data_IF_687422840378
#
_entry.id   IF_687422840378
#
_cell.length_a   1.000
_cell.length_b   1.000
_cell.length_c   1.000
_cell.angle_alpha   90.00
_cell.angle_beta   90.00
_cell.angle_gamma   90.00
#
_symmetry.space_group_name_H-M   'P 1'
#
loop_
_entity.id
_entity.type
_entity.pdbx_description
1 polymer ?
#
# COMPACT_ATOMS: atom_id res chain seq x y z
N UNK A 1 11.36 8.96 -6.54
CA UNK A 1 11.91 7.80 -7.06
C UNK A 1 12.92 7.44 -7.56
N UNK A 2 13.78 8.35 -8.57
CA UNK A 2 14.76 7.79 -9.36
C UNK A 2 14.76 8.94 -10.75
N UNK A 3 15.77 8.60 -11.36
CA UNK A 3 15.92 9.95 -12.74
C UNK A 3 15.79 8.48 -14.03
N UNK A 4 14.81 9.06 -15.02
CA UNK A 4 14.63 8.29 -16.18
C UNK A 4 15.94 8.24 -16.60
N UNK A 5 16.51 7.03 -17.41
CA UNK A 5 17.44 6.82 -18.15
C UNK A 5 17.97 7.36 -19.47
N UNK A 6 16.63 7.42 -20.16
CA UNK A 6 16.35 8.04 -21.51
C UNK A 6 16.46 9.50 -21.43
N UNK A 7 15.58 10.18 -20.70
CA UNK A 7 15.38 11.57 -20.63
C UNK A 7 16.14 12.32 -19.38
N UNK A 8 17.29 11.54 -18.43
CA UNK A 8 17.32 12.12 -17.30
C UNK A 8 16.57 12.77 -16.83
N UNK A 9 15.62 13.03 -16.59
CA UNK A 9 14.28 13.51 -15.31
C UNK A 9 13.74 13.13 -14.73
N UNK A 10 13.47 13.88 -13.49
CA UNK A 10 12.84 13.11 -12.23
C UNK A 10 11.74 12.77 -12.18
N UNK A 11 11.86 11.12 -12.20
CA UNK A 11 10.71 10.26 -11.88
C UNK A 11 9.98 10.34 -10.36
N UNK A 12 8.84 10.65 -10.18
CA UNK A 12 8.07 11.56 -8.82
C UNK A 12 7.05 10.38 -8.96
N UNK A 13 6.73 9.39 -8.04
CA UNK A 13 5.22 9.58 -7.36
C UNK A 13 4.26 10.04 -6.64
N UNK A 14 3.11 10.74 -7.13
CA UNK A 14 2.29 11.73 -6.61
C UNK A 14 1.33 11.06 -5.93
N UNK A 15 1.51 10.69 -4.83
CA UNK A 15 -0.17 10.07 -3.62
C UNK A 15 -0.81 10.83 -4.03
N UNK A 16 -1.22 12.43 -4.34
CA UNK A 16 -2.16 13.16 -4.42
C UNK A 16 -3.25 12.78 -5.61
N UNK A 17 -2.28 12.13 -6.82
CA UNK A 17 -2.79 11.89 -8.05
C UNK A 17 -3.00 10.05 -8.12
N UNK A 18 -1.77 9.46 -7.43
CA UNK A 18 -1.88 7.83 -7.68
C UNK A 18 -2.01 7.31 -6.66
N UNK A 19 -3.18 6.29 -6.29
CA UNK A 19 -3.46 6.05 -4.53
C UNK A 19 -2.39 4.86 -4.65
N UNK A 20 -2.08 3.98 -5.71
CA UNK A 20 -1.70 2.96 -5.00
C UNK A 20 -0.54 2.79 -5.94
N UNK A 21 0.74 2.04 -5.32
CA UNK A 21 2.43 1.42 -6.05
C UNK A 21 2.49 0.20 -5.71
N UNK A 22 2.76 -0.42 -6.69
CA UNK A 22 3.17 -2.00 -7.16
C UNK A 22 5.05 -1.56 -7.74
N UNK A 23 5.84 -2.67 -6.92
CA UNK A 23 6.95 -2.67 -7.10
C UNK A 23 7.38 -3.97 -7.16
N UNK A 24 8.39 -4.28 -7.97
CA UNK A 24 8.71 -5.61 -8.25
C UNK A 24 9.93 -5.48 -9.04
N UNK A 25 10.89 -6.59 -8.92
CA UNK A 25 12.07 -7.15 -9.10
C UNK A 25 12.16 -8.54 -8.74
N UNK A 26 12.71 -9.08 -10.05
CA UNK A 26 14.08 -10.08 -10.01
C UNK A 26 14.49 -10.23 -8.81
N UNK A 27 15.52 -9.37 -8.75
CA UNK A 27 16.58 -8.54 -7.42
C UNK A 27 15.92 -8.20 -6.33
N UNK A 28 16.23 -8.98 -5.04
CA UNK A 28 15.84 -8.76 -3.35
C UNK A 28 16.05 -7.21 -3.20
N UNK A 29 17.86 -7.11 -3.97
CA UNK A 29 18.26 -6.04 -3.69
C UNK A 29 18.00 -4.58 -4.16
N UNK A 30 17.88 -4.39 -5.23
CA UNK A 30 17.08 -3.75 -6.14
C UNK A 30 15.85 -3.17 -5.79
N UNK A 31 15.24 -4.42 -5.34
CA UNK A 31 13.95 -4.28 -4.59
C UNK A 31 13.49 -3.26 -2.78
N UNK A 32 14.79 -3.99 -2.68
CA UNK A 32 14.55 -3.16 -0.73
C UNK A 32 15.47 -2.00 -1.00
N UNK A 33 16.22 -1.72 -2.34
CA UNK A 33 16.84 -0.25 -2.10
C UNK A 33 15.51 0.79 -2.59
N UNK A 34 14.46 -0.02 -3.65
CA UNK A 34 13.76 1.43 -4.36
C UNK A 34 12.59 1.17 -3.06
N UNK A 35 11.86 0.63 -2.17
CA UNK A 35 11.37 0.76 -0.94
C UNK A 35 12.02 1.67 -0.43
N UNK A 36 13.68 1.17 0.29
CA UNK A 36 14.36 2.13 1.17
C UNK A 36 14.19 3.28 0.87
N UNK A 37 14.21 3.75 -0.55
CA UNK A 37 14.16 5.10 -1.15
C UNK A 37 12.98 5.72 -0.68
N UNK A 38 12.02 5.00 -1.33
CA UNK A 38 10.28 5.15 -0.82
C UNK A 38 10.02 6.15 0.39
N UNK A 39 9.91 4.82 1.58
CA UNK A 39 9.97 5.06 2.79
C UNK A 39 10.85 6.39 3.48
N UNK A 40 12.55 6.73 3.06
CA UNK A 40 12.96 7.83 3.41
C UNK A 40 12.35 9.08 3.23
N UNK A 41 11.76 9.14 1.49
CA UNK A 41 11.52 10.35 0.87
C UNK A 41 9.65 10.61 1.28
N UNK A 42 9.14 9.56 2.09
CA UNK A 42 8.09 10.10 2.33
C UNK A 42 7.60 11.09 3.57
N UNK A 43 6.25 11.96 3.27
CA UNK A 43 6.76 13.18 3.47
C UNK A 43 5.32 12.51 4.98
N UNK A 44 5.91 12.49 6.20
CA UNK A 44 5.00 12.38 7.51
C UNK A 44 4.01 13.23 7.22
N UNK A 45 4.38 14.42 7.17
CA UNK A 45 3.13 16.12 7.25
C UNK A 45 1.90 15.33 6.46
N UNK A 46 2.15 14.82 5.26
CA UNK A 46 1.02 14.79 4.63
C UNK A 46 0.09 13.19 4.92
N UNK A 47 0.96 12.25 5.79
CA UNK A 47 0.14 10.99 5.76
C UNK A 47 0.01 11.15 7.62
N UNK A 48 -0.96 10.81 8.04
CA UNK A 48 -1.43 10.81 9.38
C UNK A 48 -0.42 9.47 10.17
N UNK A 49 -0.44 8.51 9.29
CA UNK A 49 -0.08 7.17 9.60
C UNK A 49 1.07 6.71 8.69
N UNK A 50 2.00 5.78 8.62
CA UNK A 50 2.95 5.27 7.75
C UNK A 50 3.11 3.76 8.76
N UNK A 51 2.77 2.86 7.88
CA UNK A 51 2.65 1.56 8.56
C UNK A 51 3.98 0.71 7.35
N UNK A 52 5.03 0.15 7.68
CA UNK A 52 5.91 -0.63 7.66
C UNK A 52 5.45 -2.21 7.98
N UNK A 53 5.00 -3.10 6.67
CA UNK A 53 5.06 -4.39 7.25
C UNK A 53 6.23 -4.88 6.21
N UNK A 54 7.42 -5.42 7.07
CA UNK A 54 8.58 -5.77 7.22
C UNK A 54 8.34 -7.32 7.12
N UNK A 55 9.91 -8.39 7.10
CA UNK A 55 9.59 -9.50 6.91
C UNK A 55 10.36 -10.13 7.97
N UNK A 56 10.28 -11.85 8.37
CA UNK A 56 11.10 -12.15 9.47
C UNK A 56 12.44 -12.09 9.17
N UNK A 57 13.17 -11.89 8.20
CA UNK A 57 14.40 -11.21 8.16
C UNK A 57 15.01 -9.23 8.56
N UNK A 58 13.80 -8.79 8.65
CA UNK A 58 13.83 -7.81 9.41
C UNK A 58 14.80 -6.71 8.30
N UNK A 59 14.70 -6.82 7.31
CA UNK A 59 15.53 -6.22 6.31
C UNK A 59 15.42 -4.69 5.83
N UNK A 60 14.14 -4.19 7.12
CA UNK A 60 14.26 -2.72 6.98
C UNK A 60 14.02 -1.99 8.43
N UNK A 61 14.11 -2.93 9.41
CA UNK A 61 14.02 -2.56 10.80
C UNK A 61 15.08 -1.49 11.33
N UNK A 62 15.45 -0.62 10.16
CA UNK A 62 16.80 0.58 10.56
C UNK A 62 15.47 1.96 10.19
N UNK A 63 14.32 1.43 9.50
CA UNK A 63 13.78 2.32 9.69
C UNK A 63 12.63 2.24 10.29
N UNK A 64 12.57 1.75 11.56
CA UNK A 64 11.76 1.41 12.51
C UNK A 64 11.08 2.79 13.23
N UNK A 65 12.50 3.48 13.12
CA UNK A 65 11.74 5.30 13.83
C UNK A 65 11.24 5.89 12.87
N UNK A 66 11.65 5.81 11.92
CA UNK A 66 10.82 6.66 10.57
C UNK A 66 9.17 6.28 9.88
N UNK A 67 8.78 5.25 11.02
CA UNK A 67 7.24 5.15 10.27
C UNK A 67 6.51 5.16 12.06
N UNK A 68 5.09 5.00 11.45
CA UNK A 68 4.05 5.31 12.82
C UNK A 68 4.53 3.76 13.35
N UNK A 69 4.12 2.46 12.28
CA UNK A 69 3.73 1.58 12.82
C UNK A 69 5.16 0.43 11.73
N UNK A 70 5.70 0.10 12.74
CA UNK A 70 6.62 -1.09 12.30
C UNK A 70 6.09 -3.30 12.62
N UNK A 71 5.79 -3.78 11.43
CA UNK A 71 5.17 -4.91 11.68
C UNK A 71 5.92 -5.62 11.08
N UNK A 72 6.01 -7.10 11.88
CA UNK A 72 6.86 -8.42 11.62
C UNK A 72 6.06 -9.39 11.63
N UNK A 73 5.34 -9.83 12.46
CA UNK A 73 4.57 -10.88 13.39
C UNK A 73 3.72 -10.86 12.59
N UNK A 74 2.89 -11.76 12.46
CA UNK A 74 1.73 -12.93 12.03
C UNK A 74 0.91 -11.92 12.80
N UNK A 75 0.51 -11.40 14.02
CA UNK A 75 -0.55 -11.75 14.96
C UNK A 75 -0.48 -10.29 15.17
N UNK A 76 -0.02 -9.39 14.46
CA UNK A 76 0.20 -7.96 14.40
C UNK A 76 -0.12 -7.54 13.15
N UNK A 77 0.30 -8.10 12.14
CA UNK A 77 -0.22 -7.81 10.96
C UNK A 77 -1.76 -8.45 10.40
N UNK A 78 -2.20 -9.73 11.22
CA UNK A 78 -3.74 -10.08 11.09
C UNK A 78 -4.74 -8.89 12.32
N UNK A 79 -3.82 -8.17 13.44
CA UNK A 79 -4.75 -6.87 14.00
C UNK A 79 -4.83 -5.92 12.86
N UNK A 80 -3.84 -5.30 12.33
CA UNK A 80 -3.54 -4.46 11.66
C UNK A 80 -4.60 -4.13 10.03
N UNK A 81 -4.69 -5.32 10.10
CA UNK A 81 -5.32 -5.73 8.32
C UNK A 81 -6.80 -5.31 8.94
N UNK A 82 -7.44 -6.07 10.00
CA UNK A 82 -8.86 -6.79 10.32
C UNK A 82 -9.05 -4.56 10.65
N UNK A 83 -8.30 -3.82 11.20
CA UNK A 83 -8.33 -2.64 11.41
C UNK A 83 -8.53 -1.97 10.21
N UNK A 84 -7.24 -1.80 8.81
CA UNK A 84 -7.56 -1.39 7.68
C UNK A 84 -8.81 -1.66 7.09
N UNK A 85 -9.52 -2.38 7.05
CA UNK A 85 -10.67 -2.96 6.63
C UNK A 85 -12.05 -2.45 7.08
N UNK A 86 -12.13 -2.76 8.74
CA UNK A 86 -12.49 -1.75 9.52
C UNK A 86 -12.53 -0.06 9.33
N UNK A 87 -11.71 0.60 9.14
CA UNK A 87 -11.10 1.82 9.16
C UNK A 87 -12.12 2.25 7.60
N UNK A 88 -11.63 1.56 6.59
CA UNK A 88 -11.71 1.29 5.14
C UNK A 88 -13.62 1.28 5.18
N UNK A 89 -14.38 0.50 5.62
CA UNK A 89 -15.86 0.03 5.79
C UNK A 89 -16.22 1.50 6.34
N UNK A 90 -15.88 2.42 7.94
CA UNK A 90 -16.50 3.40 8.42
C UNK A 90 -17.08 4.47 7.44
N UNK A 91 -15.37 4.99 6.87
CA UNK A 91 -15.15 5.64 5.90
C UNK A 91 -15.99 6.05 5.34
N UNK A 92 -16.00 4.45 4.21
CA UNK A 92 -16.89 4.24 3.16
C UNK A 92 -18.24 4.77 3.14
N UNK A 93 -18.81 3.69 4.51
CA UNK A 93 -20.24 4.38 4.90
C UNK A 93 -20.11 5.63 4.72
N UNK A 94 -19.30 6.28 5.78
CA UNK A 94 -19.80 8.13 5.91
C UNK A 94 -19.60 8.81 4.35
N UNK A 95 -18.47 8.51 3.87
CA UNK A 95 -18.76 9.12 2.08
C UNK A 95 -20.00 8.87 1.51
N UNK A 96 -20.40 7.52 1.87
CA UNK A 96 -21.90 7.24 0.87
C UNK A 96 -22.91 7.73 1.55
N UNK A 97 -23.05 7.93 2.89
CA UNK A 97 -24.24 9.21 3.60
C UNK A 97 -23.87 9.91 3.44
N UNK A 98 -22.59 10.94 3.21
CA UNK A 98 -22.49 12.53 2.81
C UNK A 98 -23.21 12.79 1.57
N UNK A 99 -22.76 11.77 -0.14
CA UNK A 99 -23.46 11.84 -1.10
C UNK A 99 -24.87 11.67 -0.92
N UNK A 100 -25.61 10.72 -0.75
CA UNK A 100 -26.86 10.54 -0.43
C UNK A 100 -27.38 11.67 0.36
N UNK A 101 -27.19 12.39 1.60
CA UNK A 101 -27.75 13.57 2.28
C UNK A 101 -27.08 14.77 1.25
N UNK A 102 -26.61 14.66 0.33
CA UNK A 102 -25.98 16.03 -0.30
C UNK A 102 -25.43 17.01 0.77
N UNK A 103 -24.74 16.57 1.49
CA UNK A 103 -23.59 17.22 2.65
C UNK A 103 -22.32 17.56 1.86
N UNK A 104 -21.49 18.12 2.72
CA UNK A 104 -20.37 17.78 2.38
C UNK A 104 -19.11 16.91 2.47
N UNK A 105 -18.42 16.88 1.22
CA UNK A 105 -17.89 14.92 1.39
C UNK A 105 -16.91 15.45 2.72
N UNK A 106 -16.92 14.64 3.39
CA UNK A 106 -15.25 14.34 4.58
C UNK A 106 -14.57 14.24 4.07
N UNK A 107 -13.34 14.94 4.49
CA UNK A 107 -11.62 14.71 4.35
C UNK A 107 -11.48 14.04 5.58
N UNK A 108 -11.05 12.73 4.81
CA UNK A 108 -10.19 11.64 5.60
C UNK A 108 -9.03 11.75 6.08
N UNK A 109 -8.19 11.49 7.16
CA UNK A 109 -6.95 11.99 7.29
C UNK A 109 -6.35 10.43 6.70
N UNK A 110 -5.19 11.07 5.82
CA UNK A 110 -4.06 9.93 5.35
C UNK A 110 -2.98 8.92 5.37
N UNK A 111 -3.64 7.61 5.25
CA UNK A 111 -2.70 6.80 5.60
C UNK A 111 -1.93 5.61 4.94
N UNK A 112 -0.68 6.11 4.68
CA UNK A 112 0.05 4.57 3.80
C UNK A 112 0.60 3.54 4.75
N UNK A 113 0.24 2.47 3.97
CA UNK A 113 0.62 1.09 4.16
C UNK A 113 1.95 0.25 3.04
N UNK A 114 2.34 0.35 3.35
CA UNK A 114 3.82 -0.52 2.76
C UNK A 114 4.35 -1.74 3.04
N UNK A 115 3.64 -2.75 2.32
CA UNK A 115 3.81 -4.34 2.08
C UNK A 115 5.49 -4.51 1.65
N UNK A 116 6.64 -4.56 2.30
CA UNK A 116 7.98 -4.76 1.73
C UNK A 116 8.18 -6.09 0.72
N UNK A 117 7.05 -7.13 1.08
CA UNK A 117 7.24 -8.19 0.35
C UNK A 117 5.40 -8.88 0.69
N UNK A 118 4.83 -8.94 -0.72
CA UNK A 118 3.43 -9.51 -0.59
C UNK A 118 3.65 -11.05 -0.29
N UNK A 119 4.40 -11.50 -0.86
CA UNK A 119 4.44 -12.77 -1.37
C UNK A 119 4.67 -13.50 0.62
N UNK A 120 5.87 -12.80 1.16
CA UNK A 120 5.40 -13.30 2.69
C UNK A 120 4.48 -12.94 3.92
N UNK A 121 3.88 -11.79 2.96
CA UNK A 121 2.21 -11.36 3.85
C UNK A 121 1.42 -11.92 3.68
N UNK A 122 1.01 -12.82 2.40
CA UNK A 122 0.30 -13.59 1.76
C UNK A 122 0.40 -15.36 2.40
N UNK A 123 1.42 -15.73 2.98
CA UNK A 123 2.29 -16.70 3.75
C UNK A 123 2.15 -16.75 5.17
N UNK A 124 1.75 -15.10 5.85
CA UNK A 124 1.57 -15.06 7.63
C UNK A 124 -0.16 -15.20 7.41
N UNK A 125 -0.95 -14.71 6.37
CA UNK A 125 -2.40 -14.42 6.38
C UNK A 125 -3.15 -14.44 4.86
N UNK A 126 -4.20 -15.20 5.36
CA UNK A 126 -4.97 -14.91 4.46
C UNK A 126 -6.46 -13.93 4.27
N UNK A 127 -6.08 -13.48 2.59
CA UNK A 127 -6.73 -12.47 2.58
C UNK A 127 -7.79 -13.72 0.91
N UNK A 128 -8.74 -13.49 1.39
CA UNK A 128 -10.12 -13.30 0.29
C UNK A 128 -10.05 -12.71 -0.57
N UNK A 129 -11.05 -12.39 -1.65
CA UNK A 129 -11.45 -11.24 -2.66
C UNK A 129 -12.43 -10.40 -1.97
N UNK A 130 -12.88 -10.53 -1.60
CA UNK A 130 -13.79 -9.51 -0.68
C UNK A 130 -12.85 -8.64 0.15
N UNK A 131 -11.99 -9.34 0.83
CA UNK A 131 -10.67 -8.64 1.97
C UNK A 131 -9.71 -7.97 0.94
N UNK A 132 -9.71 -8.59 -0.40
CA UNK A 132 -8.74 -7.79 -1.69
C UNK A 132 -9.79 -6.40 -2.05
N UNK A 133 -10.90 -6.55 -2.40
CA UNK A 133 -11.77 -5.86 -2.95
C UNK A 133 -11.85 -4.11 -2.41
N UNK A 134 -12.14 -4.91 -0.49
CA UNK A 134 -11.57 -3.37 0.53
C UNK A 134 -11.31 -3.03 0.50
N UNK A 135 -9.55 -3.51 0.44
CA UNK A 135 -8.33 -3.11 0.50
C UNK A 135 -7.96 -2.26 -0.44
N UNK A 136 -8.18 -2.45 -1.81
CA UNK A 136 -7.92 -2.20 -2.98
C UNK A 136 -8.81 -1.22 -3.40
N UNK A 137 -10.02 -1.55 -3.82
CA UNK A 137 -10.55 -0.93 -4.28
C UNK A 137 -11.28 0.53 -3.85
N UNK A 138 -11.84 -0.04 -2.42
CA UNK A 138 -12.54 1.22 -1.49
C UNK A 138 -11.44 1.81 -0.60
N UNK A 139 -10.24 1.57 -0.60
CA UNK A 139 -8.93 2.68 -0.09
C UNK A 139 -8.98 3.95 -0.55
N UNK A 140 -8.97 4.25 -1.89
CA UNK A 140 -8.42 5.62 -2.46
C UNK A 140 -9.03 6.18 -1.72
N UNK A 141 -10.51 6.53 -1.71
CA UNK A 141 -11.76 7.34 -1.72
C UNK A 141 -12.11 7.65 -0.53
N UNK A 142 -11.02 6.59 0.68
CA UNK A 142 -10.87 7.17 2.10
C UNK A 142 -10.20 7.14 2.71
N UNK A 143 -8.72 8.09 2.03
CA UNK A 143 -7.93 8.52 2.02
C UNK A 143 -6.47 7.28 2.44
N UNK A 144 -6.69 6.09 2.04
CA UNK A 144 -6.13 4.99 2.53
C UNK A 144 -4.85 4.40 1.12
N UNK A 145 -3.71 4.43 1.81
CA UNK A 145 -2.97 4.00 0.56
C UNK A 145 -1.73 2.67 0.74
N UNK A 146 -1.63 2.04 -0.31
CA UNK A 146 -1.25 0.84 -0.36
C UNK A 146 -0.01 0.34 -1.16
N UNK A 147 1.31 0.52 -0.99
CA UNK A 147 2.43 0.14 -1.93
C UNK A 147 2.78 -1.46 -1.71
N UNK A 148 2.86 -1.98 -2.43
CA UNK A 148 3.09 -2.99 -2.53
C UNK A 148 4.80 -3.73 -2.98
N UNK A 149 5.21 -4.35 -2.62
CA UNK A 149 6.21 -4.85 -2.93
C UNK A 149 6.57 -6.36 -2.86
N UNK A 150 6.88 -6.98 -3.87
CA UNK A 150 7.41 -8.70 -4.13
C UNK A 150 8.43 -9.05 -5.30
N UNK A 151 8.61 -10.18 -5.44
CA UNK A 151 9.27 -10.78 -6.44
C UNK A 151 8.63 -10.36 -7.79
N UNK A 152 9.23 -10.39 -8.89
CA UNK A 152 8.57 -10.35 -9.92
C UNK A 152 7.90 -11.31 -10.58
N UNK A 153 8.24 -12.75 -10.67
CA UNK A 153 7.18 -13.66 -10.77
C UNK A 153 5.94 -13.61 -9.59
N UNK A 154 6.35 -13.59 -8.55
CA UNK A 154 4.96 -13.54 -7.83
C UNK A 154 4.09 -12.73 -7.85
N UNK A 155 4.12 -11.34 -8.17
CA UNK A 155 3.45 -10.14 -8.77
C UNK A 155 3.04 -10.09 -10.42
N UNK A 156 3.42 -11.55 -10.70
CA UNK A 156 3.16 -10.96 -12.51
C UNK A 156 2.42 -12.02 -12.64
N UNK A 157 2.61 -13.66 -12.11
CA UNK A 157 1.89 -14.57 -12.20
C UNK A 157 1.23 -15.38 -11.61
N UNK A 158 1.10 -15.06 -10.06
CA UNK A 158 0.13 -15.24 -9.08
C UNK A 158 -1.20 -15.07 -9.25
N UNK A 159 -2.28 -16.19 -8.65
CA UNK A 159 -3.37 -15.44 -8.59
C UNK A 159 -3.94 -15.39 -7.25
N UNK A 160 -3.27 -14.83 -6.10
CA UNK A 160 -3.35 -14.39 -5.18
C UNK A 160 -4.13 -13.00 -5.54
N UNK A 161 -5.47 -12.98 -4.71
CA UNK A 161 -6.13 -12.21 -4.56
C UNK A 161 -5.70 -10.78 -4.55
N UNK A 162 -5.02 -10.06 -3.75
CA UNK A 162 -4.27 -8.81 -3.33
C UNK A 162 -3.62 -8.50 -4.33
N UNK A 163 -2.62 -8.79 -5.00
CA UNK A 163 -1.72 -8.40 -5.92
C UNK A 163 -2.23 -8.55 -7.21
N UNK A 164 -3.52 -9.37 -7.14
CA UNK A 164 -4.10 -9.37 -8.77
C UNK A 164 -5.01 -8.52 -9.00
N UNK A 165 -5.53 -7.71 -7.41
CA UNK A 165 -6.40 -6.79 -7.58
C UNK A 165 -6.23 -5.47 -7.50
N UNK A 166 -4.53 -5.66 -7.16
CA UNK A 166 -3.80 -4.04 -6.97
C UNK A 166 -3.43 -3.74 -8.32
N UNK A 167 -2.69 -4.78 -9.44
CA UNK A 167 -2.72 -4.61 -11.34
C UNK A 167 -4.07 -4.52 -11.46
N UNK A 168 -5.05 -5.24 -11.42
CA UNK A 168 -5.93 -4.14 -12.03
C UNK A 168 -7.01 -3.43 -12.34
N UNK A 169 -6.54 -3.07 -10.98
CA UNK A 169 -6.72 -1.53 -10.40
C UNK A 169 -6.02 -0.38 -11.03
N UNK A 170 -4.29 -0.60 -11.10
CA UNK A 170 -3.36 0.03 -11.75
C UNK A 170 -4.17 -0.02 -13.25
N UNK A 171 -4.02 -1.17 -14.10
CA UNK A 171 -3.92 -1.35 -15.58
C UNK A 171 -5.54 -0.70 -15.84
N UNK A 172 -6.81 -0.43 -14.68
CA UNK A 172 -7.81 -0.06 -15.28
C UNK A 172 -7.33 1.33 -15.33
N UNK A 173 -6.33 2.39 -14.86
CA UNK A 173 -6.41 3.51 -14.49
C UNK A 173 -5.34 4.29 -15.50
N UNK A 174 -4.78 3.70 -16.67
CA UNK A 174 -4.17 3.54 -17.57
C UNK A 174 -4.96 3.65 -18.81
N UNK A 175 -6.05 3.45 -18.82
CA UNK A 175 -7.40 3.52 -20.06
C UNK A 175 -7.82 4.80 -19.93
#
# INVERSE_FOLDING_TARGET
MGLDFKEVEVVTHDSAVNDHLMIYSVDDSIRKQVVSSIISQTNKDYFESVTLVDTSEYGFVQYKENVTHYIVAENDVNTHLKQWMETIRERSNELAQARQEGREIPTFAKQLIVIANVEELNRLVYIDDGAAATLIDSSRAVGIYFFLAGHHDYMDRNRDVLPLKMRSKLTTSSM
#
